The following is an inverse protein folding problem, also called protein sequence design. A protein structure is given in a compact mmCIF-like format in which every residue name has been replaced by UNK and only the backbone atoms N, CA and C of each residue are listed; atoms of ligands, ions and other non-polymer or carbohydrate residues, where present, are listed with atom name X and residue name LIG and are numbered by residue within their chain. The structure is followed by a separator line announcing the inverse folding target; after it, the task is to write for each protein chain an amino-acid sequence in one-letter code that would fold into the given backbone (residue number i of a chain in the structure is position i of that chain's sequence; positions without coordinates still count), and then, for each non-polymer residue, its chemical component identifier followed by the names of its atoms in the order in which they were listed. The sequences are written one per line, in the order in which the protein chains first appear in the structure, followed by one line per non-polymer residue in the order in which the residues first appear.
data_IF_638163249119
#
_entry.id   IF_638163249119
#
_cell.length_a   1.000
_cell.length_b   1.000
_cell.length_c   1.000
_cell.angle_alpha   90.00
_cell.angle_beta   90.00
_cell.angle_gamma   90.00
#
_symmetry.space_group_name_H-M   'P 1'
#
loop_
_entity.id
_entity.type
_entity.pdbx_description
1 polymer ?
#
# COMPACT_ATOMS: atom_id res chain seq x y z
N UNK A 1 18.93 10.11 4.01
CA UNK A 1 17.92 9.83 4.22
C UNK A 1 17.35 8.08 4.88
N UNK A 2 16.44 8.31 4.91
CA UNK A 2 16.08 6.88 5.03
C UNK A 2 14.34 6.68 4.32
N UNK A 3 14.36 5.61 3.88
CA UNK A 3 13.26 5.39 3.10
C UNK A 3 12.24 4.70 3.91
N UNK A 4 10.82 5.05 4.22
CA UNK A 4 9.44 4.45 4.91
C UNK A 4 10.21 2.82 3.92
N UNK A 5 9.69 2.04 5.36
CA UNK A 5 9.43 0.41 4.59
C UNK A 5 7.70 0.44 4.43
N UNK A 6 6.96 0.83 5.06
CA UNK A 6 5.94 1.42 5.24
C UNK A 6 5.10 2.44 4.67
N UNK A 7 4.47 2.68 3.48
CA UNK A 7 3.61 3.96 3.69
C UNK A 7 1.74 4.30 4.46
N UNK A 8 1.48 4.76 4.62
CA UNK A 8 0.42 5.03 5.72
C UNK A 8 -0.74 5.35 4.66
N UNK A 9 -1.93 5.12 5.32
CA UNK A 9 -2.90 5.16 4.34
C UNK A 9 -3.16 6.97 4.18
N UNK A 10 -2.82 7.82 4.49
CA UNK A 10 -2.20 8.93 4.35
C UNK A 10 -1.34 9.54 3.24
N UNK A 11 -0.80 8.69 3.26
CA UNK A 11 0.51 8.75 2.56
C UNK A 11 0.48 7.77 0.87
N UNK A 12 -0.71 7.12 0.73
CA UNK A 12 -1.23 6.08 -0.07
C UNK A 12 -1.88 7.30 -0.68
N UNK A 13 -3.17 7.80 -0.08
CA UNK A 13 -3.83 8.75 -0.80
C UNK A 13 -3.86 10.11 -1.32
N UNK A 14 -2.57 10.37 -0.95
CA UNK A 14 -1.58 11.53 -1.70
C UNK A 14 -0.85 11.07 -2.63
N UNK A 15 -0.60 10.13 -2.65
CA UNK A 15 0.49 9.59 -3.86
C UNK A 15 -0.52 9.08 -4.90
N UNK A 16 -1.74 8.28 -4.86
CA UNK A 16 -2.70 8.58 -5.76
C UNK A 16 -3.57 9.23 -5.95
N UNK A 17 -3.67 10.55 -5.23
CA UNK A 17 -4.31 11.50 -5.34
C UNK A 17 -5.70 10.67 -5.11
N UNK A 18 -6.32 9.97 -4.11
CA UNK A 18 -7.72 9.59 -4.30
C UNK A 18 -8.01 9.81 -2.47
N UNK A 19 -9.55 9.62 -2.28
CA UNK A 19 -9.93 9.73 -0.88
C UNK A 19 -9.48 8.89 0.38
N UNK A 20 -8.91 9.37 1.33
CA UNK A 20 -8.75 8.72 1.96
C UNK A 20 -9.39 7.13 2.43
N UNK A 21 -10.61 6.91 2.34
CA UNK A 21 -11.60 6.03 1.69
C UNK A 21 -11.11 5.05 1.29
N UNK A 22 -10.59 5.58 -0.32
CA UNK A 22 -10.37 5.07 -1.34
C UNK A 22 -8.75 4.06 -0.83
N UNK A 23 -7.70 5.33 -0.60
CA UNK A 23 -6.97 5.00 -0.24
C UNK A 23 -6.38 3.79 1.46
N UNK A 24 -7.57 3.44 1.56
CA UNK A 24 -7.81 2.70 3.14
C UNK A 24 -7.80 1.43 2.60
N UNK A 25 -8.73 1.28 1.32
CA UNK A 25 -9.41 0.24 0.83
C UNK A 25 -8.01 -0.32 0.26
N UNK A 26 -7.49 0.36 -0.51
CA UNK A 26 -6.43 0.00 -1.16
C UNK A 26 -5.71 -1.11 -0.71
N UNK A 27 -5.23 -0.15 0.61
CA UNK A 27 -3.88 -0.79 1.61
C UNK A 27 -4.70 -2.00 1.91
N UNK A 28 -5.75 -2.18 2.48
CA UNK A 28 -6.55 -3.67 3.05
C UNK A 28 -6.02 -4.44 1.89
N UNK A 29 -6.43 -4.10 0.57
CA UNK A 29 -6.51 -5.07 -0.42
C UNK A 29 -4.93 -5.68 -0.42
N UNK A 30 -3.84 -5.06 -0.64
CA UNK A 30 -2.64 -5.15 -1.03
C UNK A 30 -2.24 -6.34 0.66
N UNK A 31 -2.83 -5.83 1.66
CA UNK A 31 -2.58 -6.40 2.79
C UNK A 31 -2.93 -7.65 2.93
N UNK A 32 -4.06 -7.74 2.05
CA UNK A 32 -5.03 -8.99 2.39
C UNK A 32 -3.71 -10.09 0.99
N UNK A 33 -3.33 -9.30 0.24
CA UNK A 33 -2.58 -10.65 -0.88
C UNK A 33 -0.98 -10.80 -0.06
N UNK A 34 -0.52 -9.73 0.80
CA UNK A 34 0.53 -10.15 1.40
C UNK A 34 0.13 -10.84 2.13
N UNK A 35 -0.65 -11.11 3.03
CA UNK A 35 -0.65 -11.79 4.17
C UNK A 35 -0.95 -13.17 3.57
N UNK A 36 -1.41 -13.48 2.40
CA UNK A 36 -2.02 -15.20 1.28
C UNK A 36 -0.52 -15.44 1.14
N UNK A 37 0.49 -14.46 0.38
CA UNK A 37 1.41 -14.92 1.08
C UNK A 37 2.64 -15.17 1.81
N UNK A 38 2.13 -15.29 2.98
CA UNK A 38 2.49 -15.77 4.25
C UNK A 38 3.56 -14.67 4.55
N UNK A 39 3.38 -13.23 4.16
CA UNK A 39 4.38 -12.43 4.88
C UNK A 39 3.35 -11.70 5.92
N UNK A 40 4.34 -10.80 6.79
CA UNK A 40 3.99 -10.08 7.64
C UNK A 40 2.96 -8.44 7.44
N UNK A 41 2.52 -8.24 7.73
CA UNK A 41 1.39 -6.95 7.57
C UNK A 41 0.97 -6.32 8.89
N UNK A 42 0.82 -4.98 8.25
CA UNK A 42 0.46 -4.04 9.76
C UNK A 42 -0.65 -3.17 9.44
N UNK A 43 -1.81 -3.33 10.76
CA UNK A 43 -2.79 -2.81 10.29
C UNK A 43 -2.84 -1.26 9.10
N UNK A 44 -3.67 -0.74 8.71
CA UNK A 44 -3.36 0.87 7.98
C UNK A 44 -2.28 0.68 7.73
N UNK A 45 -0.92 -0.07 7.05
CA UNK A 45 0.02 0.30 6.31
C UNK A 45 0.16 -1.12 5.41
N UNK A 46 1.17 -0.45 4.21
CA UNK A 46 1.65 -1.33 3.57
C UNK A 46 2.63 -1.39 3.05
N UNK A 47 3.29 -2.18 2.54
CA UNK A 47 4.69 -2.39 2.21
C UNK A 47 4.95 -1.38 1.47
N UNK A 48 5.85 -0.42 1.20
CA UNK A 48 6.41 0.42 0.10
C UNK A 48 6.61 -0.30 -1.23
N UNK A 49 7.49 -0.73 -0.90
CA UNK A 49 7.39 -2.26 -2.71
C UNK A 49 7.07 -2.45 -3.05
N UNK A 50 5.93 -3.06 -2.18
CA UNK A 50 5.15 -4.10 -2.59
C UNK A 50 3.97 -2.99 -3.44
N UNK A 51 3.53 -1.88 -2.92
CA UNK A 51 2.66 -0.99 -3.25
C UNK A 51 3.34 -0.22 -4.89
N UNK A 52 4.27 -0.01 -4.78
CA UNK A 52 5.17 0.53 -6.39
C UNK A 52 5.03 -0.80 -7.12
N UNK A 53 4.99 -1.74 -6.72
CA UNK A 53 5.39 -2.43 -7.86
C UNK A 53 4.17 -2.68 -8.15
N UNK A 54 3.18 -2.61 -7.47
CA UNK A 54 1.68 -2.84 -8.06
C UNK A 54 0.80 -2.06 -9.08
N UNK A 55 1.50 -1.03 -8.18
CA UNK A 55 0.96 0.40 -9.16
C UNK A 55 1.59 0.35 -10.44
N UNK A 56 2.98 0.00 -10.49
CA UNK A 56 3.64 0.05 -12.01
C UNK A 56 3.32 -0.84 -12.41
N UNK A 57 2.81 -2.01 -12.13
CA UNK A 57 2.15 -2.90 -12.84
C UNK A 57 0.90 -2.77 -13.44
N UNK A 58 0.15 -2.04 -12.94
CA UNK A 58 -1.18 -2.13 -13.38
C UNK A 58 -1.55 -0.86 -14.49
N UNK A 59 -0.13 -0.13 -14.30
CA UNK A 59 0.05 1.13 -15.31
C UNK A 59 -0.36 0.58 -16.30
N UNK A 60 0.27 -0.60 -16.99
CA UNK A 60 -0.07 -0.28 -18.30
C UNK A 60 -0.31 -0.84 -19.13
#
# INVERSE_FOLDING_TARGET
MEEKTFLTVDEVAEILTVSKSKAYEIVRQLNKELKQKGLITVAARVSRNYFYERMCYSKE
#
